data_IF_487133418898
#
_entry.id   IF_487133418898
#
_cell.length_a   1.000
_cell.length_b   1.000
_cell.length_c   1.000
_cell.angle_alpha   90.00
_cell.angle_beta   90.00
_cell.angle_gamma   90.00
#
_symmetry.space_group_name_H-M   'P 1'
#
loop_
_entity.id
_entity.type
_entity.pdbx_description
1 polymer ?
#
# COMPACT_ATOMS: atom_id res chain seq x y z
N UNK A 1 52.31 -7.72 34.74
CA UNK A 1 51.56 -7.77 33.68
C UNK A 1 49.86 -7.54 33.71
N UNK A 2 49.40 -7.21 33.67
CA UNK A 2 48.05 -7.14 34.04
C UNK A 2 47.22 -6.80 32.56
N UNK A 3 46.77 -7.90 32.15
CA UNK A 3 45.49 -8.26 31.35
C UNK A 3 44.23 -7.39 31.56
N UNK A 4 44.15 -5.98 30.95
CA UNK A 4 42.73 -5.28 31.14
C UNK A 4 41.68 -6.27 30.19
N UNK A 5 40.81 -6.01 30.38
CA UNK A 5 39.60 -7.04 29.72
C UNK A 5 38.66 -5.41 29.83
N UNK A 6 38.69 -5.51 28.23
CA UNK A 6 37.99 -4.53 27.93
C UNK A 6 36.36 -5.18 27.80
N UNK A 7 35.33 -4.92 28.64
CA UNK A 7 34.24 -5.42 28.53
C UNK A 7 33.20 -4.30 27.78
N UNK A 8 32.97 -4.84 26.48
CA UNK A 8 32.04 -3.81 25.46
C UNK A 8 30.72 -4.11 26.18
N UNK A 9 30.17 -3.08 27.05
CA UNK A 9 28.56 -3.14 26.49
C UNK A 9 28.23 -3.01 25.44
N UNK A 10 27.54 -3.38 24.95
CA UNK A 10 26.61 -3.04 23.95
C UNK A 10 24.98 -2.30 24.32
N UNK A 11 25.11 -0.42 24.92
CA UNK A 11 23.99 -0.39 25.20
C UNK A 11 23.16 0.00 24.10
N UNK A 12 22.24 -1.12 23.94
CA UNK A 12 21.10 -1.42 23.10
C UNK A 12 19.89 0.01 23.25
N UNK A 13 20.33 0.75 22.38
CA UNK A 13 19.64 2.29 22.59
C UNK A 13 18.30 1.97 22.26
N UNK A 14 16.70 1.32 22.63
CA UNK A 14 15.98 1.47 22.58
C UNK A 14 15.44 2.51 22.52
N UNK A 15 15.09 3.46 21.18
CA UNK A 15 14.54 4.44 20.62
C UNK A 15 13.04 4.14 21.32
N UNK A 16 12.68 4.33 22.49
CA UNK A 16 11.45 4.43 22.53
C UNK A 16 10.54 5.83 22.21
N UNK A 17 10.51 5.59 21.23
CA UNK A 17 9.75 6.64 20.58
C UNK A 17 8.67 7.38 21.47
N UNK A 18 8.68 8.07 22.62
CA UNK A 18 7.88 8.42 23.13
C UNK A 18 6.78 9.21 22.42
N UNK A 19 6.04 8.89 22.61
CA UNK A 19 4.49 9.39 21.49
C UNK A 19 4.50 10.32 22.47
N UNK A 20 4.24 11.68 22.34
CA UNK A 20 4.52 13.13 22.78
C UNK A 20 2.77 13.49 22.61
N UNK A 21 2.42 13.01 23.35
CA UNK A 21 0.97 13.30 23.15
C UNK A 21 1.16 15.13 23.20
N UNK A 22 0.22 15.27 22.43
CA UNK A 22 0.20 17.42 21.97
C UNK A 22 -1.03 17.56 22.80
N UNK A 23 -1.08 18.37 23.78
CA UNK A 23 -2.00 18.95 24.69
C UNK A 23 -2.58 20.38 23.13
N UNK A 24 -3.76 20.88 23.52
CA UNK A 24 -4.35 21.74 23.00
C UNK A 24 -4.14 22.78 24.62
N UNK A 25 -3.33 24.32 23.94
CA UNK A 25 -3.14 25.35 25.24
C UNK A 25 -4.70 25.40 25.98
N UNK A 26 -4.68 25.77 27.15
CA UNK A 26 -5.95 25.95 28.00
C UNK A 26 -7.11 25.19 27.61
N UNK A 27 -7.22 23.89 26.73
CA UNK A 27 -8.36 22.91 26.80
C UNK A 27 -7.59 21.92 27.43
N UNK A 28 -6.81 21.73 27.03
CA UNK A 28 -5.52 20.38 27.62
C UNK A 28 -6.26 18.64 27.06
N UNK A 29 -7.18 19.33 26.32
CA UNK A 29 -6.87 17.96 25.06
C UNK A 29 -6.04 17.45 24.80
N UNK A 30 -5.62 16.05 24.82
CA UNK A 30 -5.45 15.19 24.26
C UNK A 30 -5.43 14.52 23.27
N UNK A 31 -3.95 14.36 21.90
CA UNK A 31 -4.39 14.27 20.72
C UNK A 31 -2.97 13.04 20.22
N UNK A 32 -3.52 11.86 20.44
CA UNK A 32 -2.82 10.66 20.47
C UNK A 32 -2.73 10.75 19.14
N UNK A 33 -1.73 9.20 18.43
CA UNK A 33 -1.88 7.85 17.40
C UNK A 33 -2.35 9.04 16.19
N UNK A 34 -1.77 10.14 15.66
CA UNK A 34 -1.84 11.10 14.39
C UNK A 34 -1.33 9.98 13.26
N UNK A 35 -2.36 10.04 12.67
CA UNK A 35 -1.88 9.12 11.21
C UNK A 35 -2.34 10.22 10.12
N UNK A 36 -1.65 10.25 9.00
CA UNK A 36 -2.12 11.04 8.11
C UNK A 36 -1.47 10.10 6.41
N UNK A 37 -2.28 9.48 5.74
CA UNK A 37 -2.24 8.96 4.81
C UNK A 37 -3.25 8.94 3.17
N UNK A 38 -2.51 8.89 2.35
CA UNK A 38 -3.11 8.85 0.81
C UNK A 38 -3.24 7.53 0.15
N UNK A 39 -4.87 7.98 0.38
CA UNK A 39 -5.75 6.21 -0.53
C UNK A 39 -5.35 6.32 -1.77
N UNK A 40 -5.41 5.34 -2.38
CA UNK A 40 -5.30 5.30 -3.56
C UNK A 40 -6.62 5.62 -4.70
N UNK A 41 -7.92 6.35 -4.06
CA UNK A 41 -8.78 7.23 -5.02
C UNK A 41 -8.48 8.27 -4.31
N UNK A 42 -7.19 9.09 -4.34
CA UNK A 42 -6.87 10.36 -4.23
C UNK A 42 -7.51 11.29 -3.33
N UNK A 43 -7.88 10.25 -1.61
CA UNK A 43 -8.47 10.52 -0.81
C UNK A 43 -7.14 11.06 0.20
N UNK A 44 -7.37 11.76 0.78
CA UNK A 44 -6.32 12.50 1.80
C UNK A 44 -6.99 11.34 3.49
N UNK A 45 -6.41 10.41 4.38
CA UNK A 45 -6.98 10.12 4.97
C UNK A 45 -6.37 11.01 6.17
N UNK A 46 -6.97 10.95 7.29
CA UNK A 46 -6.59 11.96 8.51
C UNK A 46 -7.51 10.85 9.63
N UNK A 47 -6.27 10.21 10.42
CA UNK A 47 -6.49 9.57 11.55
C UNK A 47 -5.97 10.09 12.76
N UNK A 48 -6.73 10.31 14.02
CA UNK A 48 -5.91 10.12 15.93
C UNK A 48 -6.79 10.00 16.44
N UNK A 49 -6.60 9.51 17.81
CA UNK A 49 -7.12 9.44 18.78
C UNK A 49 -6.96 10.82 19.80
N UNK A 50 -8.49 11.11 19.99
CA UNK A 50 -8.59 12.56 20.70
C UNK A 50 -9.25 12.55 22.20
N UNK A 51 -8.70 12.68 23.29
CA UNK A 51 -9.03 12.70 24.57
C UNK A 51 -9.26 13.52 24.89
N UNK A 52 -10.66 13.48 25.44
CA UNK A 52 -10.88 15.06 26.84
C UNK A 52 -10.88 14.49 28.06
N UNK A 53 -9.57 15.10 28.60
CA UNK A 53 -9.69 14.50 29.86
C UNK A 53 -10.62 14.84 31.24
N UNK A 54 -10.23 13.78 31.96
CA UNK A 54 -11.12 14.13 32.91
C UNK A 54 -11.30 15.18 33.92
N UNK A 55 -10.49 16.24 33.89
CA UNK A 55 -10.52 17.38 34.81
C UNK A 55 -10.99 18.27 33.71
N UNK A 56 -11.34 18.63 32.29
CA UNK A 56 -12.07 19.19 32.02
C UNK A 56 -13.63 19.29 31.82
N UNK A 57 -13.89 20.33 32.93
CA UNK A 57 -15.57 20.61 33.17
C UNK A 57 -15.65 21.10 31.94
N UNK A 58 -17.19 20.67 31.38
CA UNK A 58 -18.17 21.05 30.56
C UNK A 58 -19.02 21.59 31.52
N UNK A 59 -19.36 22.41 31.07
CA UNK A 59 -20.93 22.98 31.80
C UNK A 59 -21.82 22.55 31.00
N UNK A 60 -23.40 21.84 31.72
CA UNK A 60 -24.33 21.76 31.15
C UNK A 60 -24.75 22.03 30.38
N UNK A 61 -25.04 23.15 29.98
CA UNK A 61 -25.46 24.49 29.26
C UNK A 61 -24.76 24.87 28.13
N UNK A 62 -23.07 24.15 28.01
CA UNK A 62 -21.99 24.22 27.43
C UNK A 62 -21.69 22.61 26.35
N UNK A 63 -21.02 23.48 25.10
CA UNK A 63 -19.96 22.58 24.28
C UNK A 63 -18.92 22.57 24.06
N UNK A 64 -18.06 22.06 23.62
CA UNK A 64 -17.07 21.64 23.16
C UNK A 64 -17.10 20.98 21.74
N UNK A 65 -16.57 22.20 20.94
CA UNK A 65 -16.35 21.68 19.57
C UNK A 65 -14.96 21.95 19.08
N UNK A 66 -14.76 20.16 18.48
CA UNK A 66 -13.10 20.05 18.34
C UNK A 66 -12.93 20.29 16.60
N UNK A 67 -12.57 20.96 15.99
CA UNK A 67 -12.70 21.29 14.42
C UNK A 67 -10.86 20.94 14.41
N UNK A 68 -11.00 19.87 13.18
CA UNK A 68 -9.72 19.72 12.78
C UNK A 68 -9.18 20.79 11.41
N UNK A 69 -8.61 21.22 11.48
CA UNK A 69 -8.36 22.16 10.06
C UNK A 69 -7.02 21.88 9.24
N UNK A 70 -6.81 21.72 8.01
CA UNK A 70 -5.64 21.57 7.09
C UNK A 70 -5.59 22.94 6.91
N UNK A 71 -4.48 23.58 7.08
CA UNK A 71 -3.54 25.06 6.68
C UNK A 71 -2.67 25.16 5.64
N UNK A 72 -2.67 25.40 4.90
CA UNK A 72 -1.28 25.56 4.09
C UNK A 72 -0.17 26.14 4.47
N UNK A 73 0.99 26.53 4.40
CA UNK A 73 2.19 26.50 5.14
C UNK A 73 2.48 27.81 4.02
N UNK A 74 2.22 28.96 3.81
CA UNK A 74 2.50 30.18 3.53
C UNK A 74 1.53 31.51 3.28
N UNK A 75 1.70 32.57 2.06
CA UNK A 75 1.06 33.22 2.22
C UNK A 75 -0.46 33.39 1.75
N UNK A 76 -0.74 32.49 0.60
CA UNK A 76 -1.76 32.02 0.08
C UNK A 76 -2.71 31.50 0.94
N UNK A 77 -3.03 31.10 2.47
CA UNK A 77 -3.13 29.96 3.46
C UNK A 77 -4.61 29.79 2.80
N UNK A 78 -4.66 28.80 1.72
CA UNK A 78 -5.78 27.67 0.99
C UNK A 78 -6.21 26.68 2.88
N UNK A 79 -7.12 26.44 3.08
CA UNK A 79 -7.86 25.68 4.13
C UNK A 79 -8.85 24.76 3.81
N UNK A 80 -8.89 23.98 4.41
CA UNK A 80 -9.89 22.84 4.30
C UNK A 80 -10.52 22.14 5.85
N UNK A 81 -11.61 22.62 5.95
CA UNK A 81 -11.74 22.39 7.58
C UNK A 81 -12.54 20.48 7.39
N UNK A 82 -12.38 19.70 8.24
CA UNK A 82 -12.62 18.84 8.29
C UNK A 82 -13.95 18.48 9.42
N UNK A 83 -14.54 17.02 9.25
CA UNK A 83 -16.12 17.29 10.26
C UNK A 83 -15.68 17.05 11.54
N UNK A 84 -16.17 18.10 12.60
CA UNK A 84 -16.23 18.50 13.88
C UNK A 84 -16.86 17.35 15.17
N UNK A 85 -15.82 16.94 15.54
CA UNK A 85 -16.42 16.70 17.22
C UNK A 85 -16.75 17.65 18.09
N UNK A 86 -18.32 17.17 18.61
CA UNK A 86 -19.19 18.33 19.22
C UNK A 86 -19.14 17.15 20.21
N UNK A 87 -18.92 17.67 21.71
CA UNK A 87 -18.96 17.35 23.06
C UNK A 87 -19.51 18.15 23.60
N UNK A 88 -20.93 17.43 23.87
CA UNK A 88 -22.21 18.31 24.42
C UNK A 88 -21.89 18.22 26.20
N UNK A 89 -22.62 19.13 26.81
CA UNK A 89 -23.21 19.27 28.11
C UNK A 89 -24.62 18.70 28.11
N UNK A 90 -24.79 18.15 29.15
CA UNK A 90 -26.09 17.26 29.69
C UNK A 90 -27.27 18.06 28.98
N UNK A 91 -27.66 19.16 29.59
CA UNK A 91 -28.72 19.89 29.19
C UNK A 91 -28.81 20.81 27.77
N UNK A 92 -27.24 20.92 27.05
CA UNK A 92 -26.88 21.39 26.07
C UNK A 92 -27.53 20.39 24.70
N UNK A 93 -27.21 19.38 24.65
CA UNK A 93 -27.27 17.80 24.38
C UNK A 93 -29.01 17.73 24.19
N UNK A 94 -29.62 17.53 25.42
CA UNK A 94 -30.95 17.49 25.08
C UNK A 94 -31.89 18.80 24.40
N UNK A 95 -31.55 19.95 24.59
CA UNK A 95 -31.65 21.07 23.70
C UNK A 95 -31.68 20.55 22.13
N UNK A 96 -30.54 20.23 22.00
CA UNK A 96 -29.97 20.02 20.59
C UNK A 96 -30.64 19.19 19.65
N UNK A 97 -30.47 17.68 20.77
CA UNK A 97 -31.86 16.43 19.82
C UNK A 97 -33.08 17.17 19.79
N UNK A 98 -33.61 17.35 20.80
CA UNK A 98 -35.10 18.07 20.94
C UNK A 98 -35.59 19.41 19.39
N UNK A 99 -34.71 20.19 19.48
CA UNK A 99 -34.78 21.08 18.23
C UNK A 99 -34.17 20.57 16.93
N UNK A 100 -33.87 19.25 16.80
CA UNK A 100 -33.27 19.03 15.53
C UNK A 100 -31.89 19.61 15.09
N UNK A 101 -31.50 20.42 16.31
CA UNK A 101 -29.55 21.12 15.66
C UNK A 101 -29.13 20.28 15.72
N UNK A 102 -28.87 18.92 16.23
CA UNK A 102 -27.07 18.25 16.04
C UNK A 102 -26.61 18.34 14.18
N UNK A 103 -25.60 19.43 13.78
CA UNK A 103 -25.32 19.32 13.08
C UNK A 103 -24.54 17.70 12.37
N UNK A 104 -25.49 18.06 10.84
CA UNK A 104 -25.43 16.54 10.10
C UNK A 104 -24.44 16.11 9.34
N UNK A 105 -23.04 17.20 9.71
CA UNK A 105 -21.64 16.89 8.80
C UNK A 105 -20.73 16.83 10.24
N UNK A 106 -21.54 16.86 11.67
CA UNK A 106 -20.65 16.15 12.72
C UNK A 106 -19.98 14.73 12.39
N UNK A 107 -18.67 15.10 12.94
CA UNK A 107 -17.84 13.19 12.82
C UNK A 107 -18.82 12.30 14.03
N UNK A 108 -18.60 12.96 15.35
CA UNK A 108 -19.17 12.02 16.09
C UNK A 108 -19.71 13.07 17.36
N UNK A 109 -21.18 13.06 17.97
CA UNK A 109 -21.61 14.05 19.39
C UNK A 109 -21.24 13.15 20.64
N UNK A 110 -20.76 13.85 20.97
CA UNK A 110 -20.63 12.64 22.79
C UNK A 110 -21.03 13.22 23.64
N UNK A 111 -21.45 13.00 24.70
CA UNK A 111 -22.54 13.46 25.56
C UNK A 111 -20.77 13.68 27.13
N UNK A 112 -20.73 14.78 27.46
CA UNK A 112 -19.62 15.10 28.41
C UNK A 112 -19.81 13.86 29.77
N UNK A 113 -19.14 13.03 30.20
CA UNK A 113 -19.18 12.76 31.29
C UNK A 113 -17.87 13.27 32.38
N UNK A 114 -18.29 14.73 32.89
CA UNK A 114 -17.98 14.83 33.90
C UNK A 114 -16.93 13.80 35.40
N UNK A 115 -15.53 14.28 34.85
CA UNK A 115 -14.42 13.10 35.75
C UNK A 115 -14.33 12.10 35.16
N UNK A 116 -14.42 11.67 34.09
CA UNK A 116 -14.26 10.54 33.13
C UNK A 116 -12.86 11.52 31.93
N UNK A 117 -12.40 10.56 31.53
CA UNK A 117 -11.49 11.02 30.62
C UNK A 117 -12.49 9.87 29.41
N UNK A 118 -12.58 10.38 28.11
CA UNK A 118 -13.57 10.23 27.06
C UNK A 118 -12.74 10.03 25.74
N UNK A 119 -12.13 9.25 25.13
CA UNK A 119 -11.60 9.46 23.74
C UNK A 119 -12.51 8.65 22.52
N UNK A 120 -12.13 9.84 21.81
CA UNK A 120 -13.00 9.86 20.26
C UNK A 120 -12.03 8.99 19.40
N UNK A 121 -12.00 8.12 18.43
CA UNK A 121 -11.24 7.78 17.57
C UNK A 121 -11.86 8.21 16.52
N UNK A 122 -11.21 9.25 15.55
CA UNK A 122 -11.09 10.35 14.59
C UNK A 122 -10.70 9.77 13.49
N UNK A 123 -11.48 9.76 12.63
CA UNK A 123 -10.80 9.13 11.00
C UNK A 123 -11.82 10.10 9.61
N UNK A 124 -11.29 11.12 9.53
CA UNK A 124 -12.01 11.93 8.01
C UNK A 124 -11.32 11.45 6.84
N UNK A 125 -12.06 11.90 5.70
CA UNK A 125 -11.79 11.91 4.70
C UNK A 125 -12.01 12.80 3.99
N UNK A 126 -10.94 13.01 2.83
CA UNK A 126 -11.39 14.11 2.23
C UNK A 126 -10.40 13.86 0.82
N UNK A 127 -11.21 14.85 -0.47
CA UNK A 127 -10.60 15.05 -1.91
C UNK A 127 -9.18 15.02 -1.77
N UNK A 128 -7.74 14.50 -2.11
CA UNK A 128 -6.09 15.24 -2.06
C UNK A 128 -6.58 16.41 -2.96
N UNK A 129 -5.98 17.27 -2.56
CA UNK A 129 -5.45 18.71 -3.42
C UNK A 129 -3.70 18.59 -3.14
N UNK A 130 -3.25 18.89 -4.24
CA UNK A 130 -1.70 19.00 -4.17
C UNK A 130 -1.04 20.08 -2.56
N UNK A 131 -1.86 21.27 -2.52
CA UNK A 131 -1.75 21.93 -1.44
C UNK A 131 -1.12 21.50 0.13
N UNK A 132 -2.18 20.50 0.05
CA UNK A 132 -2.15 19.64 1.46
C UNK A 132 -0.66 18.59 1.73
N UNK A 133 -0.02 18.68 0.67
CA UNK A 133 1.14 17.79 0.92
C UNK A 133 2.03 18.79 1.74
N UNK A 134 2.35 18.64 2.56
CA UNK A 134 3.27 19.62 3.42
C UNK A 134 2.35 20.75 4.40
N UNK A 135 1.07 20.77 4.50
CA UNK A 135 0.39 21.60 5.04
C UNK A 135 0.30 21.15 6.47
N UNK A 136 -0.22 21.94 7.66
CA UNK A 136 -0.17 21.58 8.77
C UNK A 136 -1.55 21.33 9.26
N UNK A 137 -1.80 19.95 9.55
CA UNK A 137 -2.91 19.91 10.96
C UNK A 137 -3.37 20.51 12.07
N UNK A 138 -4.37 21.44 11.97
CA UNK A 138 -4.42 21.62 13.54
C UNK A 138 -5.52 22.05 14.13
N UNK A 139 -6.11 21.47 14.83
CA UNK A 139 -7.41 21.39 15.78
C UNK A 139 -7.60 22.14 16.47
N UNK A 140 -8.63 23.33 16.06
CA UNK A 140 -9.48 24.36 16.65
C UNK A 140 -10.35 23.48 17.91
N UNK A 141 -10.22 24.14 19.04
CA UNK A 141 -10.85 23.72 20.37
C UNK A 141 -11.85 25.05 20.39
N UNK A 142 -13.01 24.73 20.62
CA UNK A 142 -14.31 26.26 21.09
C UNK A 142 -15.00 26.03 21.98
N UNK A 143 -15.16 26.39 23.20
CA UNK A 143 -16.27 25.85 24.16
C UNK A 143 -17.11 26.91 23.77
N UNK A 144 -18.65 27.06 23.89
CA UNK A 144 -19.54 27.86 23.40
C UNK A 144 -20.73 27.56 24.99
N UNK A 145 -21.30 28.49 25.31
CA UNK A 145 -22.47 28.34 26.24
C UNK A 145 -23.91 28.55 25.92
N UNK A 146 -24.75 28.20 26.26
CA UNK A 146 -26.26 28.02 26.34
C UNK A 146 -26.73 28.67 24.62
N UNK A 147 -26.17 30.49 24.46
CA UNK A 147 -26.52 31.29 23.33
C UNK A 147 -25.94 31.08 22.30
N UNK A 148 -24.80 30.06 21.65
CA UNK A 148 -23.43 29.94 21.13
C UNK A 148 -22.24 31.45 21.36
N UNK A 149 -22.84 31.62 22.83
CA UNK A 149 -21.61 33.17 23.00
C UNK A 149 -20.41 32.06 23.03
N UNK A 150 -19.25 32.93 22.47
CA UNK A 150 -18.00 32.32 23.00
C UNK A 150 -17.66 31.77 23.91
N UNK A 151 -16.71 30.94 24.64
CA UNK A 151 -16.49 31.81 25.94
C UNK A 151 -14.90 31.14 25.88
N UNK A 152 -14.59 30.01 24.71
CA UNK A 152 -13.08 30.13 24.53
C UNK A 152 -12.25 29.28 23.34
N UNK A 153 -11.91 29.78 23.10
CA UNK A 153 -11.18 29.48 21.59
C UNK A 153 -9.75 29.05 21.80
N UNK A 154 -8.89 28.06 20.96
CA UNK A 154 -7.70 27.83 21.02
C UNK A 154 -7.42 26.75 19.86
N UNK A 155 -6.59 27.10 19.28
CA UNK A 155 -5.60 26.54 18.02
C UNK A 155 -4.60 25.77 18.26
N UNK A 156 -4.31 24.46 18.21
CA UNK A 156 -3.47 24.17 18.66
C UNK A 156 -2.75 23.31 17.06
N UNK A 157 -1.64 23.53 16.63
CA UNK A 157 -0.70 22.37 16.11
C UNK A 157 -0.71 20.94 16.22
N UNK A 158 -1.36 19.67 15.41
CA UNK A 158 -1.47 18.53 15.88
C UNK A 158 -0.23 18.11 15.05
N UNK A 159 -0.51 18.31 13.57
CA UNK A 159 0.58 17.50 12.91
C UNK A 159 0.76 18.19 11.77
N UNK A 160 2.13 18.07 11.12
CA UNK A 160 2.41 19.02 9.77
C UNK A 160 2.24 17.12 8.87
N UNK A 161 1.82 17.77 7.97
CA UNK A 161 1.22 16.73 6.61
C UNK A 161 2.26 16.33 5.81
N UNK A 162 3.28 15.62 6.45
CA UNK A 162 3.74 15.34 5.17
C UNK A 162 3.78 13.78 4.65
N UNK A 163 3.62 13.73 3.83
CA UNK A 163 3.08 12.97 2.87
C UNK A 163 3.75 12.02 1.88
N UNK A 164 4.43 10.88 2.19
CA UNK A 164 5.50 9.93 1.50
C UNK A 164 5.23 10.16 -0.30
N UNK A 165 6.20 9.87 -0.86
CA UNK A 165 5.56 9.86 -2.25
C UNK A 165 5.17 8.36 -2.58
N UNK A 166 4.06 8.45 -2.86
CA UNK A 166 2.82 7.29 -3.18
C UNK A 166 3.92 6.42 -4.23
N UNK A 167 4.39 5.01 -3.66
CA UNK A 167 5.61 3.95 -4.44
C UNK A 167 4.33 3.21 -4.91
N UNK A 168 4.21 3.74 -6.17
CA UNK A 168 3.38 2.19 -7.14
C UNK A 168 4.06 0.89 -7.06
N UNK A 169 3.72 0.36 -6.33
CA UNK A 169 4.18 -1.39 -6.43
C UNK A 169 3.20 -1.62 -7.40
N UNK A 170 3.91 -2.48 -8.85
CA UNK A 170 3.32 -2.74 -9.58
C UNK A 170 2.47 -4.48 -8.85
N UNK A 171 1.27 -3.97 -9.11
CA UNK A 171 0.60 -5.27 -8.60
C UNK A 171 0.94 -6.55 -9.92
N UNK A 172 1.65 -5.93 -11.21
CA UNK A 172 1.83 -7.49 -12.03
C UNK A 172 3.24 -7.89 -11.45
N UNK A 173 3.39 -8.63 -10.79
CA UNK A 173 4.72 -9.54 -10.83
C UNK A 173 4.63 -10.13 -11.74
N UNK A 174 5.33 -9.82 -12.56
CA UNK A 174 6.25 -10.02 -13.86
C UNK A 174 6.90 -11.56 -13.79
N UNK A 175 5.62 -12.37 -14.10
CA UNK A 175 6.45 -14.02 -13.74
C UNK A 175 7.31 -14.01 -15.16
N UNK A 176 8.58 -14.29 -15.19
CA UNK A 176 9.47 -14.04 -16.67
C UNK A 176 9.22 -15.71 -17.21
N UNK A 177 8.36 -15.54 -18.34
CA UNK A 177 7.97 -16.71 -18.83
C UNK A 177 9.05 -17.67 -19.03
N UNK A 178 9.34 -19.25 -18.26
CA UNK A 178 10.65 -20.09 -18.73
C UNK A 178 10.43 -20.16 -20.26
N UNK A 179 11.38 -20.19 -20.70
CA UNK A 179 11.79 -20.62 -22.06
C UNK A 179 11.90 -21.57 -21.85
N UNK A 180 10.36 -22.06 -22.57
CA UNK A 180 9.75 -23.28 -23.23
C UNK A 180 10.44 -23.85 -24.47
N UNK A 181 11.52 -25.04 -24.27
CA UNK A 181 12.03 -25.85 -25.15
C UNK A 181 11.60 -26.29 -26.05
N UNK A 182 10.94 -25.64 -27.64
CA UNK A 182 10.49 -26.12 -28.03
C UNK A 182 10.88 -27.45 -29.05
N UNK A 183 10.36 -28.76 -28.63
CA UNK A 183 11.04 -29.89 -29.36
C UNK A 183 10.18 -29.91 -30.56
N UNK A 184 11.19 -30.53 -31.87
CA UNK A 184 10.66 -30.45 -33.18
C UNK A 184 10.85 -31.92 -33.24
N UNK A 185 9.67 -33.32 -33.64
CA UNK A 185 10.41 -33.76 -34.77
C UNK A 185 10.38 -34.09 -36.18
N UNK A 186 11.79 -34.08 -36.47
CA UNK A 186 11.57 -34.43 -38.24
C UNK A 186 11.62 -35.43 -38.99
N UNK A 187 11.10 -35.94 -39.57
CA UNK A 187 10.66 -37.65 -40.14
C UNK A 187 11.26 -37.51 -41.83
N UNK A 188 12.17 -38.05 -42.18
CA UNK A 188 12.38 -38.58 -43.75
C UNK A 188 12.13 -40.15 -43.59
N UNK A 189 11.51 -40.15 -45.25
CA UNK A 189 11.74 -41.77 -45.48
C UNK A 189 12.51 -41.93 -46.85
N UNK A 190 13.14 -43.02 -46.68
CA UNK A 190 14.17 -43.48 -48.01
C UNK A 190 14.04 -45.13 -47.85
N UNK A 191 14.24 -45.32 -49.52
CA UNK A 191 13.39 -47.20 -49.83
C UNK A 191 14.97 -47.21 -50.51
N UNK A 192 15.84 -48.13 -49.98
CA UNK A 192 16.81 -48.29 -50.25
C UNK A 192 16.89 -50.10 -50.78
N UNK A 193 17.75 -50.29 -51.74
CA UNK A 193 17.70 -51.25 -52.43
C UNK A 193 19.01 -52.21 -52.20
N UNK A 194 18.35 -53.74 -51.81
CA UNK A 194 19.39 -54.63 -51.60
C UNK A 194 20.04 -55.88 -53.21
N UNK A 195 20.87 -56.07 -53.44
CA UNK A 195 21.11 -57.20 -54.43
C UNK A 195 20.24 -58.01 -54.04
N UNK A 196 19.85 -59.26 -54.55
CA UNK A 196 19.40 -60.62 -53.95
C UNK A 196 20.57 -61.40 -53.02
N UNK A 197 19.52 -61.88 -52.14
CA UNK A 197 20.08 -62.80 -50.98
C UNK A 197 21.55 -61.88 -49.64
N UNK A 198 21.31 -60.11 -50.26
CA UNK A 198 22.58 -59.42 -49.95
C UNK A 198 21.74 -58.86 -48.88
N UNK A 199 22.41 -58.43 -47.64
CA UNK A 199 22.00 -57.40 -46.23
C UNK A 199 22.97 -56.04 -46.79
N UNK A 200 23.61 -56.09 -47.29
CA UNK A 200 24.51 -55.15 -47.13
C UNK A 200 24.25 -53.81 -48.07
N UNK A 201 23.70 -52.48 -47.36
CA UNK A 201 23.73 -51.44 -48.38
C UNK A 201 25.18 -51.08 -49.25
N UNK A 202 24.87 -51.00 -50.61
CA UNK A 202 25.81 -50.85 -51.82
C UNK A 202 25.12 -48.87 -51.69
N UNK A 203 25.83 -48.30 -51.67
CA UNK A 203 25.53 -47.03 -51.76
C UNK A 203 25.62 -46.63 -53.49
N UNK A 204 26.04 -47.00 -54.18
CA UNK A 204 25.75 -47.10 -55.74
C UNK A 204 24.85 -47.90 -56.30
N UNK A 205 23.86 -48.36 -55.79
CA UNK A 205 23.39 -49.73 -56.12
C UNK A 205 21.91 -48.76 -56.68
N UNK A 206 21.65 -48.99 -57.44
CA UNK A 206 20.02 -48.63 -58.43
C UNK A 206 20.07 -46.79 -57.65
N UNK A 207 19.15 -46.77 -56.77
CA UNK A 207 18.23 -45.79 -56.71
C UNK A 207 18.95 -45.47 -55.24
N UNK A 208 20.13 -46.00 -54.60
CA UNK A 208 20.51 -46.00 -53.11
C UNK A 208 20.73 -44.60 -53.27
N UNK A 209 21.81 -44.06 -54.25
CA UNK A 209 22.32 -42.69 -54.05
C UNK A 209 21.90 -41.43 -53.74
N UNK A 210 20.40 -41.31 -54.63
CA UNK A 210 19.21 -40.75 -54.47
C UNK A 210 18.67 -40.66 -52.85
N UNK A 211 18.17 -41.62 -52.53
CA UNK A 211 17.74 -42.44 -51.21
C UNK A 211 18.62 -41.56 -49.75
N UNK A 212 19.83 -42.46 -50.44
CA UNK A 212 20.96 -41.50 -49.19
C UNK A 212 20.74 -40.28 -48.84
N UNK A 213 20.94 -39.57 -50.31
CA UNK A 213 21.69 -37.89 -50.14
C UNK A 213 19.69 -37.32 -49.96
N UNK A 214 18.77 -38.11 -49.64
CA UNK A 214 17.59 -37.69 -49.36
C UNK A 214 17.66 -38.01 -47.72
N UNK A 215 18.26 -38.84 -47.09
CA UNK A 215 18.28 -39.37 -45.86
C UNK A 215 19.64 -37.72 -45.12
N UNK A 216 20.87 -37.75 -45.88
CA UNK A 216 21.85 -36.56 -45.42
C UNK A 216 21.32 -35.70 -45.46
N UNK A 217 19.83 -34.80 -46.67
CA UNK A 217 19.30 -33.78 -46.29
C UNK A 217 18.33 -33.74 -45.49
N UNK A 218 17.95 -34.64 -44.99
CA UNK A 218 16.58 -34.43 -43.66
C UNK A 218 17.91 -34.04 -42.41
N UNK A 219 19.09 -34.92 -42.43
CA UNK A 219 20.05 -34.53 -41.52
C UNK A 219 20.62 -33.47 -41.76
N UNK A 220 21.10 -32.52 -42.54
CA UNK A 220 21.65 -31.41 -42.77
C UNK A 220 20.58 -30.27 -42.47
N UNK A 221 19.28 -30.29 -42.60
CA UNK A 221 18.46 -29.15 -42.43
C UNK A 221 18.51 -29.15 -40.91
N UNK A 222 18.73 -30.09 -39.95
CA UNK A 222 18.69 -29.83 -38.48
C UNK A 222 20.30 -29.67 -38.08
N UNK A 223 20.85 -29.56 -38.80
CA UNK A 223 22.56 -30.08 -38.61
C UNK A 223 23.36 -28.12 -38.73
N UNK A 224 22.72 -27.57 -39.72
CA UNK A 224 22.75 -26.39 -40.51
C UNK A 224 21.93 -25.40 -39.29
N UNK A 225 21.25 -25.22 -39.04
CA UNK A 225 20.06 -25.10 -37.68
C UNK A 225 20.80 -24.49 -36.19
N UNK A 226 21.44 -23.20 -36.23
CA UNK A 226 22.52 -23.19 -34.82
C UNK A 226 21.68 -23.01 -33.95
N UNK A 227 20.33 -22.58 -33.70
CA UNK A 227 19.34 -22.90 -32.40
C UNK A 227 18.91 -23.86 -31.88
N UNK A 228 19.22 -24.90 -32.79
CA UNK A 228 18.53 -26.44 -32.77
C UNK A 228 19.44 -27.43 -32.15
N UNK A 229 19.45 -28.07 -31.34
CA UNK A 229 20.52 -29.58 -30.91
C UNK A 229 19.37 -30.31 -30.69
N UNK A 230 20.28 -31.98 -31.78
CA UNK A 230 20.08 -32.99 -31.56
C UNK A 230 19.49 -33.54 -30.02
N UNK A 231 18.73 -34.07 -29.41
CA UNK A 231 18.48 -34.76 -28.66
C UNK A 231 18.53 -36.17 -28.83
N UNK A 232 18.06 -36.88 -29.99
CA UNK A 232 17.86 -38.04 -30.30
C UNK A 232 18.03 -38.76 -31.76
N UNK A 233 17.91 -39.77 -32.01
CA UNK A 233 17.63 -40.15 -34.02
C UNK A 233 17.37 -41.68 -33.42
N UNK A 234 16.46 -42.29 -34.13
CA UNK A 234 15.63 -43.42 -34.64
C UNK A 234 15.75 -43.76 -35.65
N UNK A 235 15.94 -44.98 -35.87
CA UNK A 235 15.58 -45.35 -37.22
C UNK A 235 14.77 -46.75 -37.42
N UNK A 236 14.13 -46.79 -38.20
CA UNK A 236 13.09 -47.96 -38.37
C UNK A 236 13.49 -48.55 -39.74
N UNK A 237 13.64 -49.72 -40.05
CA UNK A 237 13.55 -50.05 -41.08
C UNK A 237 12.45 -51.43 -40.98
N UNK A 238 11.68 -51.60 -42.28
CA UNK A 238 10.64 -52.20 -42.78
C UNK A 238 11.79 -53.11 -43.99
N UNK A 239 11.55 -54.34 -44.21
CA UNK A 239 11.62 -55.03 -44.76
C UNK A 239 10.29 -55.57 -45.56
N UNK A 240 10.39 -55.55 -47.13
CA UNK A 240 9.10 -56.16 -48.29
C UNK A 240 9.16 -57.47 -47.64
N UNK A 241 7.97 -58.34 -47.42
CA UNK A 241 7.87 -59.21 -46.86
C UNK A 241 8.08 -60.17 -48.71
#
# INVERSE_FOLDING_TARGET
MKKLRYILFAMSLTMATTMLAQELAGSQIQINNKAVSLSADAQLLVGMDVTVPADLEISSSSMLTLTPILVEKGENCANQTLPAIYVYGRNRQLLAERANKIPADAFEVVRRDNGTAQTVHYTARVPYEKWMNGADLKMMGTISGCANCLKDEDLAQVYPVLLEPYKVQPLIAFVKPEAEVKQRAEKGNAYLDFPVNQTKIYPEYRRNPMELAEINRTINVVKENTDTKITGISLHGYASP
#
